data_IF_392887825344
#
_entry.id   IF_392887825344
#
_cell.length_a   1.000
_cell.length_b   1.000
_cell.length_c   1.000
_cell.angle_alpha   90.00
_cell.angle_beta   90.00
_cell.angle_gamma   90.00
#
_symmetry.space_group_name_H-M   'P 1'
#
loop_
_entity.id
_entity.type
_entity.pdbx_description
1 polymer ?
#
# COMPACT_ATOMS: atom_id res chain seq x y z
N UNK A 1 21.17 13.13 -27.34
CA UNK A 1 21.50 11.94 -26.03
C UNK A 1 19.95 12.22 -24.97
N UNK A 2 19.67 13.50 -24.81
CA UNK A 2 18.31 13.57 -23.77
C UNK A 2 17.09 13.09 -24.47
N UNK A 3 16.81 13.82 -25.93
CA UNK A 3 15.82 13.03 -26.84
C UNK A 3 15.43 11.70 -26.68
N UNK A 4 16.12 10.90 -26.89
CA UNK A 4 16.06 9.57 -26.89
C UNK A 4 15.99 8.61 -25.38
N UNK A 5 16.49 9.48 -24.32
CA UNK A 5 16.19 8.86 -23.27
C UNK A 5 15.05 9.53 -22.51
N UNK A 6 14.52 10.47 -22.80
CA UNK A 6 12.80 10.53 -22.65
C UNK A 6 12.07 9.96 -23.82
N UNK A 7 12.19 9.41 -24.88
CA UNK A 7 11.49 8.70 -25.64
C UNK A 7 11.32 7.56 -25.03
N UNK A 8 12.58 6.28 -24.42
CA UNK A 8 12.80 5.39 -24.17
C UNK A 8 11.62 5.72 -22.65
N UNK A 9 12.01 6.47 -21.65
CA UNK A 9 11.39 6.65 -20.53
C UNK A 9 10.12 6.47 -20.84
N UNK A 10 9.38 7.42 -22.33
CA UNK A 10 7.89 7.40 -22.19
C UNK A 10 7.51 5.92 -22.41
N UNK A 11 8.30 5.37 -23.49
CA UNK A 11 7.70 3.82 -24.24
C UNK A 11 7.44 2.83 -22.77
N UNK A 12 8.68 2.97 -21.97
CA UNK A 12 8.78 1.99 -20.81
C UNK A 12 7.59 2.56 -19.83
N UNK A 13 7.29 3.46 -19.45
CA UNK A 13 5.63 3.93 -18.68
C UNK A 13 4.58 3.14 -19.70
N UNK A 14 4.34 3.31 -20.80
CA UNK A 14 3.62 3.00 -21.81
C UNK A 14 3.14 1.50 -21.74
N UNK A 15 4.38 0.55 -21.15
CA UNK A 15 4.40 -0.53 -21.75
C UNK A 15 3.45 -1.40 -20.36
N UNK A 16 4.36 -0.79 -19.07
CA UNK A 16 4.18 -0.98 -18.22
C UNK A 16 2.75 -0.30 -17.67
N UNK A 17 2.09 0.87 -18.28
CA UNK A 17 1.08 1.30 -18.01
C UNK A 17 -0.21 -0.02 -18.43
N UNK A 18 0.11 0.25 -19.60
CA UNK A 18 -0.61 -0.73 -20.84
C UNK A 18 -0.83 -2.76 -19.62
N UNK A 19 0.15 -3.10 -19.04
CA UNK A 19 0.05 -3.88 -18.26
C UNK A 19 -0.87 -3.86 -17.29
N UNK A 20 -0.74 -2.94 -16.20
CA UNK A 20 -1.41 -2.43 -15.31
C UNK A 20 -2.96 -2.45 -15.77
N UNK A 21 -3.42 -1.83 -16.68
CA UNK A 21 -5.12 -1.56 -16.87
C UNK A 21 -5.44 -3.01 -17.44
N UNK A 22 -4.81 -4.36 -17.57
CA UNK A 22 -5.49 -5.60 -17.78
C UNK A 22 -5.59 -5.96 -16.56
N UNK A 23 -4.49 -5.78 -14.89
CA UNK A 23 -5.01 -6.51 -14.19
C UNK A 23 -5.15 -5.67 -13.11
N UNK A 24 -5.36 -4.63 -13.15
CA UNK A 24 -5.62 -3.24 -12.51
C UNK A 24 -6.62 -2.81 -12.58
N UNK A 25 -7.35 -2.10 -11.39
CA UNK A 25 -9.09 -0.99 -11.53
C UNK A 25 -7.99 0.47 -11.65
N UNK A 26 -8.33 1.22 -12.15
CA UNK A 26 -7.63 2.32 -12.47
C UNK A 26 -8.85 3.65 -12.44
N UNK A 27 -9.08 4.34 -11.20
CA UNK A 27 -10.28 5.16 -10.54
C UNK A 27 -9.54 6.32 -10.66
N UNK A 28 -10.25 7.51 -11.66
CA UNK A 28 -9.51 8.39 -12.11
C UNK A 28 -10.58 9.33 -10.60
N UNK A 29 -9.47 10.10 -10.54
CA UNK A 29 -10.53 11.52 -9.27
C UNK A 29 -10.47 12.52 -10.37
N UNK A 30 -11.53 12.89 -11.10
CA UNK A 30 -11.57 14.08 -11.59
C UNK A 30 -12.45 14.91 -11.10
N UNK A 31 -11.76 15.52 -9.39
CA UNK A 31 -12.35 16.03 -9.17
C UNK A 31 -11.06 17.13 -8.35
N UNK A 32 -10.07 16.15 -8.46
CA UNK A 32 -8.48 16.37 -8.12
C UNK A 32 -7.66 17.14 -9.60
N UNK A 33 -6.79 18.33 -9.06
CA UNK A 33 -6.07 18.93 -9.73
C UNK A 33 -5.44 18.08 -10.48
N UNK A 34 -4.43 17.89 -11.56
CA UNK A 34 -3.76 17.06 -12.09
C UNK A 34 -4.45 15.71 -12.55
N UNK A 35 -5.77 15.81 -12.53
CA UNK A 35 -6.61 13.90 -12.04
C UNK A 35 -5.74 12.61 -11.88
N UNK A 36 -5.64 12.76 -10.99
CA UNK A 36 -4.64 11.53 -10.47
C UNK A 36 -5.36 10.05 -10.41
N UNK A 37 -4.72 9.18 -10.87
CA UNK A 37 -5.28 8.02 -11.23
C UNK A 37 -4.85 6.97 -10.00
N UNK A 38 -5.76 6.30 -9.26
CA UNK A 38 -5.42 5.31 -8.20
C UNK A 38 -6.06 4.09 -8.83
N UNK A 39 -4.49 3.32 -8.48
CA UNK A 39 -4.27 1.81 -9.02
C UNK A 39 -4.37 0.94 -7.65
N UNK A 40 -5.17 0.58 -7.99
CA UNK A 40 -5.98 -0.51 -7.61
C UNK A 40 -5.84 -1.99 -8.05
N UNK A 41 -5.77 -3.58 -7.32
CA UNK A 41 -5.42 -4.41 -7.45
C UNK A 41 -6.90 -5.37 -8.14
N UNK A 42 -7.26 -5.57 -9.15
CA UNK A 42 -8.88 -6.00 -9.50
C UNK A 42 -9.53 -7.06 -8.07
N UNK A 43 -8.57 -8.02 -7.33
CA UNK A 43 -8.99 -8.72 -6.46
C UNK A 43 -8.81 -7.81 -5.01
N UNK A 44 -9.10 -6.47 -4.85
CA UNK A 44 -8.75 -5.92 -3.61
C UNK A 44 -10.20 -6.49 -2.99
N UNK A 45 -10.06 -6.40 -1.32
CA UNK A 45 -11.57 -7.27 -0.52
C UNK A 45 -13.16 -6.49 -1.10
N UNK A 46 -13.62 -6.75 -1.51
CA UNK A 46 -14.72 -6.33 -1.95
C UNK A 46 -15.78 -5.99 -0.72
N UNK A 47 -15.74 -6.83 -0.10
CA UNK A 47 -16.35 -6.61 1.66
C UNK A 47 -15.10 -6.42 2.61
N UNK A 48 -15.61 -5.33 3.36
CA UNK A 48 -15.45 -3.97 4.35
C UNK A 48 -15.42 -4.87 5.86
N UNK A 49 -15.86 -5.98 5.70
CA UNK A 49 -16.01 -6.96 7.04
C UNK A 49 -14.85 -8.17 7.09
N UNK A 50 -14.35 -7.92 6.18
CA UNK A 50 -13.04 -8.89 6.18
C UNK A 50 -11.51 -8.57 6.35
N UNK A 51 -10.62 -9.04 7.42
CA UNK A 51 -9.64 -8.58 7.46
C UNK A 51 -8.66 -9.00 6.12
N UNK A 52 -8.33 -7.91 5.90
CA UNK A 52 -7.58 -8.28 4.61
C UNK A 52 -6.07 -7.66 4.46
N UNK A 53 -5.12 -7.25 3.62
CA UNK A 53 -3.51 -7.46 3.85
C UNK A 53 -3.34 -6.90 2.12
N UNK A 54 -3.66 -5.53 1.64
CA UNK A 54 -3.46 -5.13 0.19
C UNK A 54 -2.48 -4.00 0.04
N UNK A 55 -2.90 -3.67 -1.06
CA UNK A 55 -2.05 -2.60 -1.39
C UNK A 55 -2.16 -1.44 -2.68
N UNK A 56 -1.74 -0.22 -3.04
CA UNK A 56 -2.68 0.71 -3.89
C UNK A 56 -1.67 1.89 -4.00
N UNK A 57 -1.36 2.81 -5.46
CA UNK A 57 -0.97 3.88 -5.49
C UNK A 57 -1.74 4.43 -6.25
N UNK A 58 -0.76 5.96 -6.39
CA UNK A 58 -1.19 6.61 -7.28
C UNK A 58 -0.45 7.20 -8.38
N UNK A 59 -1.04 7.15 -9.80
CA UNK A 59 -0.34 8.05 -10.73
C UNK A 59 -0.57 9.64 -10.89
N UNK A 60 0.32 10.72 -10.53
CA UNK A 60 -0.02 11.82 -10.86
C UNK A 60 1.52 12.31 -11.68
N UNK A 61 0.75 13.62 -12.96
CA UNK A 61 1.55 13.88 -13.90
C UNK A 61 2.42 12.63 -14.43
N UNK A 62 2.17 11.38 -15.04
CA UNK A 62 2.74 10.85 -15.56
C UNK A 62 3.79 9.84 -14.70
N UNK A 63 3.89 10.44 -13.67
CA UNK A 63 5.13 9.33 -12.15
C UNK A 63 4.13 8.44 -11.16
N UNK A 64 4.53 7.41 -10.61
CA UNK A 64 4.24 6.85 -9.51
C UNK A 64 4.20 7.06 -7.91
N UNK A 65 3.52 7.61 -7.40
CA UNK A 65 3.32 8.43 -6.15
C UNK A 65 2.39 8.01 -4.92
N UNK A 66 2.60 7.95 -3.68
CA UNK A 66 1.70 7.53 -2.88
C UNK A 66 1.65 5.90 -2.89
N UNK A 67 2.13 5.72 -2.62
CA UNK A 67 2.40 4.04 -2.48
C UNK A 67 1.95 3.32 -0.80
N UNK A 68 0.58 2.99 -0.74
CA UNK A 68 0.01 2.73 0.36
C UNK A 68 -0.48 1.22 0.56
N UNK A 69 0.27 0.65 1.70
CA UNK A 69 0.25 -0.66 2.03
C UNK A 69 -1.49 -0.36 2.83
N UNK A 70 -1.92 -1.11 3.23
CA UNK A 70 -3.72 -1.21 3.55
C UNK A 70 -3.65 -1.90 4.49
N UNK A 71 -3.71 -2.12 6.10
CA UNK A 71 -4.35 -3.01 6.62
C UNK A 71 -5.94 -3.15 6.82
N UNK A 72 -6.83 -3.92 6.89
CA UNK A 72 -7.95 -3.60 6.68
C UNK A 72 -8.67 -4.56 7.33
N UNK A 73 -9.64 -3.84 8.61
CA UNK A 73 -9.81 -4.70 10.18
C UNK A 73 -11.14 -5.12 9.92
N UNK A 74 -11.48 -5.95 10.02
CA UNK A 74 -12.97 -6.50 9.60
C UNK A 74 -13.69 -5.90 11.75
N UNK A 75 -13.50 -5.90 12.59
CA UNK A 75 -13.65 -4.97 13.89
C UNK A 75 -14.38 -3.87 13.61
N UNK A 76 -15.67 -3.66 14.27
CA UNK A 76 -16.59 -2.77 14.07
C UNK A 76 -15.97 -1.44 14.41
N UNK A 77 -15.40 -1.59 15.50
CA UNK A 77 -14.31 -0.48 16.60
C UNK A 77 -12.82 0.07 15.88
N UNK A 78 -12.53 0.98 16.00
CA UNK A 78 -11.05 1.05 15.77
C UNK A 78 -10.47 0.30 17.08
N UNK A 79 -9.44 0.42 16.90
CA UNK A 79 -8.46 -0.33 18.25
C UNK A 79 -8.08 1.30 18.89
N UNK A 80 -8.15 1.37 19.60
CA UNK A 80 -7.78 2.92 20.38
C UNK A 80 -6.26 2.75 20.97
N UNK A 81 -5.53 3.60 20.69
CA UNK A 81 -4.22 3.81 21.08
C UNK A 81 -2.83 3.39 19.80
N UNK A 82 -1.83 3.79 20.21
CA UNK A 82 -0.62 3.63 19.79
C UNK A 82 -0.94 2.39 19.13
N UNK A 83 -0.54 1.67 17.70
CA UNK A 83 -1.13 0.23 17.34
C UNK A 83 0.64 0.36 16.42
N UNK A 84 1.04 -1.13 16.98
CA UNK A 84 1.69 -1.82 16.09
C UNK A 84 1.85 -3.30 15.64
N UNK A 85 1.66 -2.80 14.63
CA UNK A 85 1.87 -4.81 13.63
C UNK A 85 2.77 -5.35 13.63
N UNK A 86 3.20 -6.41 13.66
CA UNK A 86 4.20 -7.32 13.68
C UNK A 86 4.16 -8.35 13.05
N UNK A 87 5.26 -8.36 11.92
CA UNK A 87 5.09 -9.39 10.36
C UNK A 87 6.22 -9.97 10.91
N UNK A 88 5.85 -12.16 10.76
CA UNK A 88 6.91 -12.58 10.80
C UNK A 88 6.84 -13.32 9.26
N UNK A 89 8.10 -12.72 8.23
CA UNK A 89 8.14 -12.88 6.90
C UNK A 89 9.33 -14.37 6.83
N UNK A 90 9.13 -15.90 6.63
CA UNK A 90 10.14 -16.45 6.62
C UNK A 90 10.95 -16.44 8.32
N UNK A 91 10.37 -16.19 8.77
CA UNK A 91 11.28 -16.21 10.11
C UNK A 91 12.18 -14.32 10.35
N UNK A 92 12.46 -13.84 9.46
CA UNK A 92 12.57 -12.55 9.21
C UNK A 92 11.48 -11.52 10.52
N UNK A 93 11.44 -10.62 11.59
CA UNK A 93 10.51 -9.76 11.65
C UNK A 93 10.67 -8.45 11.39
N UNK A 94 9.23 -7.84 11.17
CA UNK A 94 9.25 -6.31 10.77
C UNK A 94 8.30 -6.19 11.06
N UNK A 95 8.31 -4.55 11.99
CA UNK A 95 7.66 -3.93 12.48
C UNK A 95 6.88 -2.63 12.16
N UNK A 96 5.38 -2.87 11.97
CA UNK A 96 4.69 -1.24 11.67
C UNK A 96 4.73 -0.73 13.07
N UNK A 97 4.81 0.50 13.16
CA UNK A 97 4.08 1.30 13.85
C UNK A 97 2.89 2.26 13.74
N UNK A 98 2.19 2.51 13.68
CA UNK A 98 0.82 2.99 12.86
C UNK A 98 0.32 4.16 13.81
N UNK A 99 0.91 5.26 13.09
CA UNK A 99 0.38 6.91 13.43
C UNK A 99 -0.78 7.17 13.74
N UNK A 100 -1.60 8.28 14.16
CA UNK A 100 -2.95 8.27 14.43
C UNK A 100 -3.53 8.85 13.12
N UNK A 101 -2.47 9.37 12.51
CA UNK A 101 -3.08 9.94 10.77
C UNK A 101 -3.58 8.91 9.97
N UNK A 102 -2.98 7.69 10.37
CA UNK A 102 -2.84 6.23 8.96
C UNK A 102 -4.07 5.74 9.47
N UNK A 103 -5.13 6.08 10.62
CA UNK A 103 -6.17 5.31 10.62
C UNK A 103 -7.69 6.15 10.56
N UNK A 104 -7.80 5.44 9.89
CA UNK A 104 -9.10 5.59 8.55
C UNK A 104 -10.01 4.77 9.46
N UNK A 105 -11.64 5.49 9.72
CA UNK A 105 -13.07 5.16 9.77
C UNK A 105 -13.68 5.71 8.93
N UNK A 106 -14.49 4.40 8.40
CA UNK A 106 -15.44 4.99 7.68
C UNK A 106 -17.08 4.01 7.41
N UNK A 107 -17.83 4.51 7.25
CA UNK A 107 -18.88 3.27 6.74
C UNK A 107 -18.49 1.91 6.15
N UNK A 108 -17.17 1.90 5.70
CA UNK A 108 -16.97 0.52 4.91
C UNK A 108 -15.84 0.53 5.80
N UNK A 109 -16.02 0.37 6.85
CA UNK A 109 -15.09 -0.19 8.43
C UNK A 109 -13.81 0.83 8.36
N UNK A 110 -12.92 -0.21 9.16
CA UNK A 110 -11.90 0.38 9.46
C UNK A 110 -10.34 -0.01 9.03
N UNK A 111 -9.82 0.87 8.10
CA UNK A 111 -8.34 0.67 7.53
C UNK A 111 -7.23 1.66 8.60
N UNK A 112 -6.19 1.01 7.92
CA UNK A 112 -4.54 1.51 8.19
C UNK A 112 -4.28 1.90 6.71
N UNK A 113 -3.78 3.20 6.62
CA UNK A 113 -3.48 3.70 5.60
C UNK A 113 -1.97 4.08 5.30
N UNK A 114 -1.46 2.79 4.91
CA UNK A 114 0.08 3.70 5.65
C UNK A 114 1.16 3.71 4.80
N UNK A 115 2.27 4.75 4.50
CA UNK A 115 2.76 5.16 3.58
C UNK A 115 3.57 3.94 3.41
N UNK A 116 4.35 4.59 2.52
CA UNK A 116 6.08 3.17 2.41
C UNK A 116 7.01 2.95 3.21
N UNK A 117 6.99 4.71 3.73
CA UNK A 117 8.64 5.02 4.59
C UNK A 117 8.30 4.28 5.94
N UNK A 118 7.13 3.60 6.26
CA UNK A 118 6.81 3.30 7.45
C UNK A 118 6.44 1.97 7.35
N UNK A 119 6.69 0.88 6.15
CA UNK A 119 6.61 -0.34 5.82
C UNK A 119 7.71 -0.92 5.22
N UNK A 120 9.05 -0.05 5.56
CA UNK A 120 10.31 -0.18 4.58
C UNK A 120 10.63 -1.78 4.80
N UNK A 121 10.78 -2.12 5.97
CA UNK A 121 11.55 -3.63 6.61
C UNK A 121 10.44 -4.87 5.88
N UNK A 122 8.95 -4.44 6.09
CA UNK A 122 7.95 -5.42 5.56
C UNK A 122 8.43 -5.78 3.93
N UNK A 123 8.36 -4.28 3.21
CA UNK A 123 8.25 -4.34 1.95
C UNK A 123 9.45 -5.23 0.87
N UNK A 124 10.47 -4.58 1.91
CA UNK A 124 12.04 -5.18 0.93
C UNK A 124 11.85 -6.85 1.50
N UNK A 125 11.36 -7.26 2.56
CA UNK A 125 11.61 -8.82 2.79
C UNK A 125 10.72 -9.37 2.23
N UNK A 126 9.69 -8.76 1.39
CA UNK A 126 8.49 -9.65 0.83
C UNK A 126 8.74 -9.72 -0.39
N UNK A 127 8.70 -11.57 -0.78
CA UNK A 127 8.23 -11.87 -2.12
C UNK A 127 7.92 -12.67 -2.52
N UNK A 128 7.16 -12.79 -3.74
CA UNK A 128 6.10 -14.40 -4.18
C UNK A 128 6.44 -15.85 -3.75
N UNK A 129 5.60 -16.18 -2.50
CA UNK A 129 5.74 -17.20 -1.61
C UNK A 129 6.38 -16.84 -0.89
N UNK A 130 6.59 -15.67 -0.28
CA UNK A 130 6.84 -15.52 1.44
C UNK A 130 5.76 -16.15 2.10
N UNK A 131 6.25 -17.07 2.84
CA UNK A 131 5.10 -16.88 4.35
C UNK A 131 5.12 -16.28 5.28
N UNK A 132 4.05 -15.26 5.34
CA UNK A 132 3.83 -14.12 6.17
C UNK A 132 2.71 -14.73 7.48
N UNK A 133 3.16 -14.33 8.88
CA UNK A 133 2.18 -14.30 9.62
C UNK A 133 1.80 -12.63 10.29
N UNK A 134 0.98 -12.28 10.90
CA UNK A 134 0.41 -11.00 11.38
C UNK A 134 0.15 -11.30 12.66
N UNK A 135 0.60 -10.47 13.59
CA UNK A 135 0.35 -9.99 14.73
C UNK A 135 0.13 -8.69 15.63
N UNK A 136 -1.06 -8.35 15.74
CA UNK A 136 -1.15 -6.86 16.62
C UNK A 136 -0.57 -7.14 18.12
N UNK A 137 0.12 -6.13 18.35
CA UNK A 137 0.84 -5.83 19.75
C UNK A 137 0.08 -5.77 20.81
N UNK A 138 -0.94 -4.32 20.96
CA UNK A 138 -1.40 -3.93 22.06
C UNK A 138 -2.86 -4.72 22.22
N UNK A 139 -3.25 -5.92 21.47
CA UNK A 139 -4.88 -6.27 21.89
C UNK A 139 -4.55 -7.51 22.79
N UNK A 140 -5.28 -7.80 23.99
CA UNK A 140 -4.94 -8.76 24.85
C UNK A 140 -5.54 -10.32 24.19
N UNK A 141 -6.34 -9.97 23.39
CA UNK A 141 -7.30 -11.43 22.92
C UNK A 141 -6.59 -11.93 21.86
N UNK A 142 -5.87 -10.89 21.16
CA UNK A 142 -5.77 -11.36 19.47
C UNK A 142 -4.33 -12.49 18.93
N UNK A 143 -4.93 -13.54 18.13
CA UNK A 143 -4.17 -14.47 17.54
C UNK A 143 -3.56 -13.85 15.91
N UNK A 144 -2.67 -14.79 16.05
CA UNK A 144 -1.52 -14.44 15.11
C UNK A 144 -2.56 -14.78 13.54
N UNK A 145 -2.53 -14.17 12.83
CA UNK A 145 -3.19 -14.65 11.37
C UNK A 145 -2.02 -14.93 10.30
N UNK A 146 -1.99 -15.56 9.66
CA UNK A 146 -1.48 -16.19 8.33
C UNK A 146 -2.01 -15.56 7.03
N UNK A 147 -1.21 -14.69 6.23
CA UNK A 147 -1.86 -14.06 5.67
C UNK A 147 -1.35 -14.82 4.08
N UNK A 148 -2.58 -15.09 3.35
CA UNK A 148 -2.52 -15.45 2.21
C UNK A 148 -1.77 -15.33 0.76
N UNK A 149 -1.44 -16.18 0.19
CA UNK A 149 -0.27 -15.94 -0.90
C UNK A 149 -0.54 -14.69 -1.78
N UNK A 150 -2.39 -14.94 -2.04
CA UNK A 150 -2.81 -13.77 -3.00
C UNK A 150 -2.86 -12.29 -2.31
N UNK A 151 -2.69 -12.39 -0.85
CA UNK A 151 -2.30 -10.38 -0.58
C UNK A 151 -1.40 -10.37 -0.39
N UNK A 152 -0.27 -11.53 -0.68
CA UNK A 152 1.65 -11.23 -0.57
C UNK A 152 1.88 -10.93 -1.94
N UNK A 153 0.97 -11.69 -2.83
CA UNK A 153 1.73 -11.56 -4.34
C UNK A 153 1.14 -10.11 -4.70
N UNK A 154 -0.34 -9.74 -4.32
CA UNK A 154 -0.79 -8.38 -4.94
C UNK A 154 0.04 -7.52 -4.38
N UNK A 155 0.81 -7.55 -2.98
CA UNK A 155 1.96 -6.46 -2.41
C UNK A 155 2.84 -6.32 -3.59
N UNK A 156 3.48 -7.92 -3.55
CA UNK A 156 5.02 -7.69 -4.11
C UNK A 156 4.61 -7.23 -5.43
N UNK A 157 3.60 -7.13 -6.37
CA UNK A 157 3.43 -7.03 -7.31
C UNK A 157 3.17 -5.17 -7.70
N UNK A 158 1.97 -5.11 -6.77
CA UNK A 158 1.65 -3.57 -6.91
C UNK A 158 3.00 -2.66 -6.40
N UNK A 159 3.63 -3.43 -5.22
CA UNK A 159 4.51 -2.38 -5.42
C UNK A 159 5.83 -2.79 -6.32
N UNK A 160 6.05 -3.73 -6.79
CA UNK A 160 7.14 -3.64 -8.30
C UNK A 160 6.29 -2.83 -9.39
N UNK A 161 5.24 -2.50 -9.49
CA UNK A 161 4.70 -1.87 -10.62
C UNK A 161 4.88 -0.30 -9.53
N UNK A 162 4.65 0.11 -8.98
CA UNK A 162 4.97 1.03 -8.47
C UNK A 162 7.05 1.57 -8.55
N UNK A 163 7.79 0.81 -8.54
CA UNK A 163 8.83 1.21 -8.25
C UNK A 163 9.29 1.27 -9.97
N UNK A 164 8.66 -0.01 -10.93
CA UNK A 164 9.10 0.58 -12.50
C UNK A 164 8.58 1.60 -13.49
N UNK A 165 7.55 2.52 -12.37
CA UNK A 165 6.57 3.71 -12.61
C UNK A 165 7.62 4.66 -11.88
N UNK A 166 8.80 5.08 -11.54
CA UNK A 166 9.78 5.66 -10.88
C UNK A 166 9.09 6.17 -9.80
N UNK A 167 8.36 5.38 -8.78
CA UNK A 167 8.02 5.25 -7.17
C UNK A 167 8.99 5.29 -6.51
N UNK A 168 9.24 6.06 -5.38
CA UNK A 168 9.93 6.56 -4.21
C UNK A 168 9.43 6.16 -3.30
N UNK A 169 10.16 6.16 -1.91
CA UNK A 169 9.79 5.71 -0.89
C UNK A 169 9.17 7.22 -0.48
N UNK A 170 7.50 7.12 -0.09
CA UNK A 170 7.09 8.07 0.04
C UNK A 170 6.66 8.93 1.96
N UNK A 171 7.29 9.76 1.97
CA UNK A 171 6.69 10.09 3.50
C UNK A 171 5.43 10.52 3.74
N UNK A 172 4.73 10.74 5.03
CA UNK A 172 3.34 10.93 5.31
C UNK A 172 2.71 12.28 4.28
N UNK A 173 1.43 12.40 4.11
CA UNK A 173 0.67 13.25 3.10
C UNK A 173 0.25 14.33 4.67
N UNK A 174 0.96 14.49 5.49
CA UNK A 174 0.57 15.65 6.34
C UNK A 174 1.66 16.89 6.04
N UNK A 175 0.94 17.78 5.96
CA UNK A 175 2.02 19.03 5.99
C UNK A 175 3.03 18.77 7.43
N UNK A 176 4.30 18.97 7.03
CA UNK A 176 4.96 19.19 8.13
C UNK A 176 4.53 20.39 8.94
N UNK A 177 4.12 20.62 9.64
CA UNK A 177 3.09 21.96 10.47
C UNK A 177 4.33 22.87 10.45
N UNK A 178 4.79 23.92 9.84
CA UNK A 178 5.51 24.85 9.71
C UNK A 178 5.13 26.05 11.36
N UNK A 179 5.52 25.25 11.80
CA UNK A 179 5.32 25.96 13.56
C UNK A 179 6.73 25.96 13.68
N UNK A 180 7.00 27.60 13.19
CA UNK A 180 8.19 28.38 13.84
C UNK A 180 7.29 29.81 13.66
#
# INVERSE_FOLDING_TARGET
MQQIALENQRRQFDSIYSNLTKEYIIERDSFSSGMPEIIYPKNRPNSVWKDYLWSYFKIENGKAKRFRLVIQNSESKKIDGAIMFKFNIDGKIADIIIQSYMAHESYKGNYYDIPSTYAVDFLDSLRVGSKVKMKVTNLEEYTTRTISSEEINNIVKTYQYYKELGGELDSPDIPINQDN
#
